data_IF_716383304371
#
_entry.id   IF_716383304371
#
_cell.length_a   1.000
_cell.length_b   1.000
_cell.length_c   1.000
_cell.angle_alpha   90.00
_cell.angle_beta   90.00
_cell.angle_gamma   90.00
#
_symmetry.space_group_name_H-M   'P 1'
#
loop_
_entity.id
_entity.type
_entity.pdbx_description
1 polymer ?
#
# COMPACT_ATOMS: atom_id res chain seq x y z
N UNK A 1 0.02 16.31 -10.37
CA UNK A 1 -1.02 15.53 -11.55
C UNK A 1 -1.76 14.92 -10.47
N UNK A 2 -3.75 14.89 -10.86
CA UNK A 2 -4.07 14.64 -9.91
C UNK A 2 -4.38 12.91 -10.32
N UNK A 3 -4.74 12.69 -8.83
CA UNK A 3 -5.40 11.10 -8.76
C UNK A 3 -6.96 10.75 -9.41
N UNK A 4 -7.44 9.68 -9.29
CA UNK A 4 -8.54 9.69 -9.42
C UNK A 4 -9.40 8.20 -8.36
N UNK A 5 -10.57 8.46 -8.03
CA UNK A 5 -10.95 6.90 -7.20
C UNK A 5 -12.39 6.65 -7.88
N UNK A 6 -12.26 5.55 -8.42
CA UNK A 6 -13.11 4.78 -9.44
C UNK A 6 -13.93 3.55 -8.67
N UNK A 7 -14.82 2.91 -8.96
CA UNK A 7 -15.44 1.56 -8.85
C UNK A 7 -14.42 0.67 -9.62
N UNK A 8 -14.00 -0.13 -8.96
CA UNK A 8 -13.19 -1.84 -9.76
C UNK A 8 -14.49 -2.59 -10.30
N UNK A 9 -14.02 -3.17 -11.05
CA UNK A 9 -14.54 -4.19 -12.25
C UNK A 9 -13.97 -5.94 -11.67
N UNK A 10 -12.70 -5.99 -10.57
CA UNK A 10 -12.27 -6.49 -10.29
C UNK A 10 -13.14 -7.76 -9.98
N UNK A 11 -13.10 -9.39 -10.88
CA UNK A 11 -13.88 -10.27 -10.17
C UNK A 11 -12.96 -11.00 -8.55
N UNK A 12 -14.20 -11.28 -7.65
CA UNK A 12 -13.67 -12.62 -7.04
C UNK A 12 -12.96 -11.95 -5.59
N UNK A 13 -13.19 -10.37 -4.96
CA UNK A 13 -13.33 -9.81 -3.86
C UNK A 13 -14.37 -10.03 -3.28
N UNK A 14 -14.21 -10.67 -1.96
CA UNK A 14 -15.74 -10.64 -1.10
C UNK A 14 -15.70 -9.30 -0.48
N UNK A 15 -16.06 -8.63 -1.24
CA UNK A 15 -16.71 -6.89 -0.42
C UNK A 15 -17.71 -6.39 -1.28
N UNK A 16 -18.95 -5.95 -0.07
CA UNK A 16 -20.03 -5.17 -0.79
C UNK A 16 -19.86 -4.17 -2.06
N UNK A 17 -18.72 -3.65 -1.61
CA UNK A 17 -18.22 -2.47 -2.74
C UNK A 17 -16.78 -2.53 -2.68
N UNK A 18 -16.18 -2.15 -3.88
CA UNK A 18 -14.63 -2.40 -3.91
C UNK A 18 -14.53 -0.94 -5.10
N UNK A 19 -13.43 -0.26 -4.39
CA UNK A 19 -13.21 0.66 -5.28
C UNK A 19 -11.37 0.89 -5.59
N UNK A 20 -10.69 1.64 -6.44
CA UNK A 20 -9.75 1.89 -6.74
C UNK A 20 -9.29 3.04 -7.07
N UNK A 21 -7.61 3.52 -5.82
CA UNK A 21 -7.43 5.12 -6.60
C UNK A 21 -6.60 4.73 -7.02
N UNK A 22 -6.41 5.49 -8.24
CA UNK A 22 -5.09 5.56 -9.32
C UNK A 22 -4.48 6.81 -10.07
N UNK A 23 -3.76 6.61 -10.37
CA UNK A 23 -2.97 7.35 -11.26
C UNK A 23 -1.91 7.16 -12.24
N UNK A 24 -1.60 7.66 -13.26
CA UNK A 24 -1.09 7.72 -14.38
C UNK A 24 -0.89 6.20 -14.73
N UNK A 25 -2.46 5.67 -14.90
CA UNK A 25 -2.59 4.48 -15.16
C UNK A 25 -2.08 3.23 -14.19
N UNK A 26 -1.85 3.41 -12.96
CA UNK A 26 -1.34 3.00 -12.37
C UNK A 26 -2.14 2.70 -10.96
N UNK A 27 -2.87 1.52 -9.99
CA UNK A 27 -3.16 1.85 -9.42
C UNK A 27 -2.47 1.30 -8.13
N UNK A 28 -2.75 2.41 -6.59
CA UNK A 28 -1.65 2.51 -6.10
C UNK A 28 -2.76 1.95 -4.71
N UNK A 29 -3.91 2.54 -4.09
CA UNK A 29 -4.56 1.88 -3.33
C UNK A 29 -5.71 1.18 -3.73
N UNK A 30 -6.39 0.42 -2.61
CA UNK A 30 -8.04 -0.39 -2.85
C UNK A 30 -8.61 0.33 -1.74
N UNK A 31 -10.06 0.20 -2.10
CA UNK A 31 -10.70 0.58 -1.05
C UNK A 31 -11.77 -0.85 -0.74
N UNK A 32 -12.18 -1.72 0.46
CA UNK A 32 -12.93 -2.60 0.37
C UNK A 32 -13.81 -2.39 1.33
N UNK A 33 -14.94 -2.60 1.49
CA UNK A 33 -16.10 -2.71 2.35
C UNK A 33 -17.75 -2.36 1.61
N UNK A 34 -17.92 -1.20 2.67
CA UNK A 34 -19.62 -0.51 2.01
C UNK A 34 -19.78 0.50 3.31
N UNK A 35 -20.09 1.57 3.23
CA UNK A 35 -20.71 2.66 4.04
C UNK A 35 -21.60 2.19 5.53
N UNK A 36 -21.21 2.26 6.47
CA UNK A 36 -20.22 3.33 7.21
C UNK A 36 -18.51 2.44 7.41
N UNK A 37 -18.26 1.19 6.59
CA UNK A 37 -17.16 0.92 7.30
C UNK A 37 -16.91 0.61 5.72
N UNK A 38 -15.24 1.26 5.27
CA UNK A 38 -14.50 1.01 4.22
C UNK A 38 -13.02 0.95 4.60
N UNK A 39 -12.00 -0.41 4.30
CA UNK A 39 -10.83 0.02 4.72
C UNK A 39 -9.98 -0.08 3.48
N UNK A 40 -9.22 0.84 3.64
CA UNK A 40 -8.27 0.93 2.78
C UNK A 40 -6.83 0.44 2.65
N UNK A 41 -6.50 0.04 1.88
CA UNK A 41 -4.71 -0.29 1.74
C UNK A 41 -4.28 -0.69 0.20
N UNK A 42 -2.94 -0.78 0.58
CA UNK A 42 -2.56 -1.29 -0.89
C UNK A 42 -2.93 -1.84 -1.72
N UNK A 43 -2.42 -2.10 -3.45
CA UNK A 43 -2.60 -2.68 -4.20
C UNK A 43 -1.57 -3.67 -4.80
N UNK A 44 -2.04 -4.82 -4.72
CA UNK A 44 -1.13 -6.04 -5.12
C UNK A 44 -1.34 -6.76 -6.04
N UNK A 45 -2.17 -6.24 -6.88
CA UNK A 45 -2.64 -6.73 -7.97
C UNK A 45 -2.96 -5.72 -9.19
N UNK A 46 -2.00 -5.74 -10.19
CA UNK A 46 -3.29 -4.64 -11.56
C UNK A 46 -4.73 -5.28 -11.64
N UNK A 47 -5.26 -4.49 -12.03
CA UNK A 47 -6.48 -4.82 -12.78
C UNK A 47 -6.92 -5.52 -13.65
N UNK A 48 -8.25 -6.65 -14.21
CA UNK A 48 -8.73 -7.38 -14.90
C UNK A 48 -8.96 -6.16 -16.05
N UNK A 49 -8.68 -6.67 -17.09
CA UNK A 49 -8.62 -6.09 -18.34
C UNK A 49 -7.94 -4.97 -18.82
N UNK A 50 -6.74 -5.33 -18.24
CA UNK A 50 -5.56 -4.70 -19.18
C UNK A 50 -5.23 -3.26 -19.15
N UNK A 51 -5.93 -2.33 -19.02
CA UNK A 51 -5.63 -0.96 -18.54
C UNK A 51 -4.93 0.21 -17.26
N UNK A 52 -5.01 -0.90 -16.31
CA UNK A 52 -4.93 -0.50 -15.15
C UNK A 52 -4.01 -1.07 -14.12
N UNK A 53 -2.30 -1.33 -14.36
CA UNK A 53 -1.28 -2.08 -13.60
C UNK A 53 -1.13 -1.67 -12.18
N UNK A 54 -0.42 -2.54 -11.29
CA UNK A 54 0.01 -2.17 -10.22
C UNK A 54 1.37 -1.33 -10.28
N UNK A 55 1.65 -0.41 -9.16
CA UNK A 55 2.83 0.38 -9.06
C UNK A 55 3.48 -0.96 -9.35
N UNK A 56 5.17 -0.45 -9.83
CA UNK A 56 6.46 -1.04 -9.84
C UNK A 56 7.13 -1.24 -8.45
N UNK A 57 7.23 0.07 -7.89
CA UNK A 57 8.00 0.48 -6.70
C UNK A 57 6.90 0.04 -5.40
N UNK A 58 7.11 -1.30 -5.08
CA UNK A 58 6.47 -1.82 -3.99
C UNK A 58 6.52 -0.99 -2.72
N UNK A 59 8.12 -0.81 -2.88
CA UNK A 59 8.68 0.03 -1.46
C UNK A 59 8.44 0.97 -1.04
N UNK A 60 8.36 1.73 -1.95
CA UNK A 60 7.88 3.37 -2.15
C UNK A 60 6.20 3.43 -1.86
N UNK A 61 5.50 2.29 -2.64
CA UNK A 61 3.72 2.32 -2.23
C UNK A 61 3.73 1.82 -1.11
N UNK A 62 4.33 1.06 -0.12
CA UNK A 62 4.18 0.46 1.13
C UNK A 62 4.61 1.55 1.96
N UNK A 63 5.54 2.29 2.15
CA UNK A 63 6.37 2.55 3.04
C UNK A 63 5.08 4.33 2.68
N UNK A 64 4.90 4.75 1.76
CA UNK A 64 3.93 5.96 1.33
C UNK A 64 2.29 5.50 2.34
N UNK A 65 1.88 4.48 2.23
CA UNK A 65 0.72 3.70 3.41
C UNK A 65 1.26 3.91 4.58
N UNK A 66 2.01 3.51 5.10
CA UNK A 66 2.37 3.42 6.66
C UNK A 66 2.56 5.08 6.90
N UNK A 67 3.39 5.35 6.53
CA UNK A 67 3.63 7.31 6.40
C UNK A 67 1.95 7.69 6.84
N UNK A 68 1.65 7.68 5.98
CA UNK A 68 0.26 8.25 6.11
C UNK A 68 -0.96 7.48 7.20
N UNK A 69 -1.15 6.19 7.00
CA UNK A 69 -1.51 5.89 8.19
C UNK A 69 -1.02 6.46 9.60
N UNK A 70 0.28 6.27 9.89
CA UNK A 70 0.82 7.14 10.95
C UNK A 70 0.46 8.73 11.05
N UNK A 71 0.26 9.27 9.99
CA UNK A 71 0.14 11.29 9.82
C UNK A 71 -1.10 11.36 9.89
N UNK A 72 -1.96 10.62 9.57
CA UNK A 72 -3.44 10.61 9.89
C UNK A 72 -4.17 10.40 10.44
N UNK A 73 -4.01 9.37 10.85
CA UNK A 73 -4.80 8.73 12.22
C UNK A 73 -4.45 8.16 13.57
N UNK A 74 -2.93 8.52 13.05
CA UNK A 74 -2.03 8.30 14.62
C UNK A 74 -1.71 6.90 15.20
N UNK A 75 -1.99 5.90 14.06
CA UNK A 75 -2.37 4.64 14.11
C UNK A 75 -1.35 3.49 13.90
N UNK A 76 -0.72 2.17 14.21
CA UNK A 76 0.06 1.51 13.36
C UNK A 76 -0.83 0.89 12.05
N UNK A 77 -0.17 1.34 10.98
CA UNK A 77 -0.52 0.24 9.99
C UNK A 77 -0.46 -0.96 9.97
N UNK A 78 -1.38 -1.95 9.91
CA UNK A 78 -1.06 -3.44 9.67
C UNK A 78 -0.90 -3.88 8.35
N UNK A 79 0.23 -4.90 8.56
CA UNK A 79 0.46 -6.03 7.12
C UNK A 79 -0.26 -7.04 7.50
N UNK A 80 -1.26 -7.39 6.51
CA UNK A 80 -2.17 -8.64 6.42
C UNK A 80 -1.78 -9.15 4.66
N UNK A 81 -2.45 -10.87 4.86
CA UNK A 81 -2.20 -11.27 3.61
C UNK A 81 -3.29 -11.37 3.26
N UNK A 82 -3.70 -11.42 1.75
CA UNK A 82 -4.46 -11.60 0.97
C UNK A 82 -4.94 -13.52 0.77
N UNK A 83 -6.06 -13.86 0.42
CA UNK A 83 -6.10 -15.18 -0.19
C UNK A 83 -5.69 -15.84 -0.85
N UNK A 84 -4.48 -15.32 -1.31
CA UNK A 84 -3.50 -16.08 -2.15
C UNK A 84 -1.95 -15.71 -1.75
N UNK A 85 -2.06 -15.05 -0.46
CA UNK A 85 -0.84 -15.16 0.91
C UNK A 85 -0.08 -13.89 0.08
N UNK A 86 -1.11 -12.84 -0.56
CA UNK A 86 -0.31 -11.74 -1.03
C UNK A 86 -0.14 -10.58 0.22
N UNK A 87 1.18 -9.95 0.99
CA UNK A 87 0.82 -9.23 1.71
C UNK A 87 0.70 -7.76 1.10
N UNK A 88 -0.41 -7.24 1.93
CA UNK A 88 -0.81 -5.67 1.91
C UNK A 88 -0.82 -4.78 3.14
N UNK A 89 -0.45 -3.45 3.20
CA UNK A 89 -0.48 -2.54 4.12
C UNK A 89 -1.70 -1.70 4.01
N UNK A 90 -2.43 -2.21 5.30
CA UNK A 90 -3.92 -1.47 5.28
C UNK A 90 -3.70 0.19 5.84
N UNK A 91 -3.87 1.21 5.25
CA UNK A 91 -3.72 2.57 6.23
C UNK A 91 -4.39 2.57 6.87
N UNK A 92 -5.72 2.63 7.01
CA UNK A 92 -6.91 2.66 8.09
C UNK A 92 -8.10 2.39 7.50
N UNK A 93 -9.48 2.64 8.12
CA UNK A 93 -10.75 2.58 8.32
C UNK A 93 -11.37 3.84 8.16
N UNK A 94 -12.38 3.95 6.95
CA UNK A 94 -13.39 4.82 6.50
C UNK A 94 -14.72 4.78 7.07
N UNK A 95 -14.97 5.78 7.57
CA UNK A 95 -16.62 6.04 7.87
C UNK A 95 -17.38 6.44 6.03
N UNK A 96 -16.45 6.93 5.50
CA UNK A 96 -17.33 7.91 4.15
C UNK A 96 -16.44 7.70 3.12
N UNK A 97 -16.82 7.43 1.94
CA UNK A 97 -16.05 7.03 0.15
C UNK A 97 -15.51 8.68 0.62
N UNK A 98 -16.00 9.77 0.72
CA UNK A 98 -15.21 11.11 0.75
C UNK A 98 -14.55 11.21 1.52
N UNK A 99 -13.61 10.57 2.59
CA UNK A 99 -12.73 10.53 3.36
C UNK A 99 -11.31 9.28 2.56
N UNK A 100 -11.66 9.03 1.85
CA UNK A 100 -10.85 7.93 0.79
C UNK A 100 -9.98 9.14 0.26
N UNK A 101 -10.88 10.60 -0.35
CA UNK A 101 -9.90 11.66 -1.48
C UNK A 101 -8.96 12.42 -0.20
N UNK A 102 -9.13 12.39 1.06
CA UNK A 102 -8.45 13.59 2.14
C UNK A 102 -6.90 12.36 2.38
N UNK A 103 -7.84 10.96 2.12
CA UNK A 103 -6.34 9.67 2.69
C UNK A 103 -5.39 9.97 1.26
N UNK A 104 -5.78 9.81 0.06
CA UNK A 104 -5.31 9.60 -0.92
C UNK A 104 -4.54 10.50 -1.66
N UNK A 105 -5.06 11.94 -1.21
CA UNK A 105 -4.27 13.12 -1.37
C UNK A 105 -3.07 13.21 -0.44
N UNK A 106 -2.96 12.93 0.84
CA UNK A 106 -2.43 12.84 1.93
C UNK A 106 -0.82 11.84 1.27
N UNK A 107 -1.43 10.72 0.96
CA UNK A 107 -0.98 9.87 -0.06
C UNK A 107 0.19 9.74 -0.85
N UNK A 108 -0.53 10.76 -1.81
CA UNK A 108 0.24 10.77 -2.90
C UNK A 108 1.34 12.46 -2.65
N UNK A 109 0.60 13.43 -1.50
CA UNK A 109 2.29 14.10 -1.24
C UNK A 109 3.20 13.35 -0.53
N UNK A 110 3.01 12.22 0.09
CA UNK A 110 4.28 11.49 0.40
C UNK A 110 4.92 10.70 0.01
N UNK A 111 3.89 10.10 -0.98
CA UNK A 111 4.33 8.98 -2.15
C UNK A 111 5.52 9.64 -3.46
N UNK A 112 4.81 11.39 -3.28
CA UNK A 112 5.98 11.90 -4.34
C UNK A 112 7.35 12.81 -3.33
N UNK A 113 7.17 13.03 -2.43
CA UNK A 113 8.05 13.27 -1.58
C UNK A 113 9.19 11.86 -1.46
N UNK A 114 8.75 11.12 -1.59
CA UNK A 114 9.89 9.66 -1.48
C UNK A 114 10.64 9.64 -2.69
N UNK A 115 11.64 9.45 -2.88
CA UNK A 115 13.01 8.96 -3.75
C UNK A 115 12.70 7.94 -4.25
N UNK A 116 13.02 8.04 -5.93
CA UNK A 116 12.22 6.71 -6.29
C UNK A 116 14.04 5.35 -6.44
N UNK A 117 13.47 4.09 -6.58
CA UNK A 117 14.20 3.35 -7.00
C UNK A 117 15.61 3.09 -5.84
N UNK A 118 16.80 2.20 -6.12
CA UNK A 118 17.90 1.88 -5.41
C UNK A 118 18.75 2.81 -5.45
N UNK A 119 18.34 4.18 -5.26
CA UNK A 119 19.41 5.30 -4.98
C UNK A 119 18.86 5.90 -3.36
N UNK A 120 18.19 4.96 -2.75
CA UNK A 120 17.77 5.29 -1.58
C UNK A 120 18.50 4.72 -0.28
N UNK A 121 18.39 5.91 0.92
CA UNK A 121 19.77 5.55 1.66
C UNK A 121 19.15 4.08 2.39
N UNK A 122 20.28 2.91 2.75
CA UNK A 122 20.18 2.21 3.10
C UNK A 122 18.93 2.51 4.97
N UNK A 123 19.57 3.63 5.13
CA UNK A 123 18.59 4.74 6.37
C UNK A 123 17.87 4.49 6.20
N UNK A 124 17.03 4.83 5.27
CA UNK A 124 15.32 5.29 5.27
C UNK A 124 14.65 4.15 5.19
N UNK A 125 15.66 2.52 4.49
CA UNK A 125 14.52 1.67 4.11
C UNK A 125 14.61 1.08 5.39
N UNK A 126 15.56 1.25 6.47
CA UNK A 126 15.76 0.49 7.92
C UNK A 126 14.96 1.69 8.87
N UNK A 127 14.94 2.71 8.84
CA UNK A 127 13.30 2.98 9.21
C UNK A 127 11.99 2.43 8.89
N UNK A 128 11.69 2.35 8.23
CA UNK A 128 10.85 1.66 7.28
C UNK A 128 11.06 0.04 8.27
N UNK A 129 11.90 -0.75 7.99
CA UNK A 129 11.62 -1.78 8.74
C UNK A 129 11.31 -1.69 9.89
N UNK A 130 11.98 -0.59 10.46
CA UNK A 130 11.47 -0.57 11.78
C UNK A 130 9.69 -0.57 12.41
N UNK A 131 9.65 0.41 11.51
CA UNK A 131 7.75 0.44 11.33
C UNK A 131 7.31 -1.08 11.29
N UNK A 132 7.54 -1.32 10.64
CA UNK A 132 6.90 -2.77 9.78
C UNK A 132 6.94 -4.18 10.51
N UNK A 133 8.54 -4.06 11.82
CA UNK A 133 8.53 -5.22 12.23
C UNK A 133 7.73 -5.55 13.26
N UNK A 134 7.15 -6.69 12.77
CA UNK A 134 5.97 -6.97 13.79
C UNK A 134 6.36 -7.38 15.62
N UNK A 135 8.08 -8.13 15.74
CA UNK A 135 8.42 -8.66 16.70
C UNK A 135 9.90 -8.17 16.41
N UNK A 136 10.54 -8.76 17.43
CA UNK A 136 12.18 -8.22 17.44
C UNK A 136 12.80 -9.87 16.98
N UNK A 137 12.30 -10.61 16.27
CA UNK A 137 13.13 -11.74 15.99
C UNK A 137 13.78 -11.51 14.75
N UNK A 138 13.94 -9.97 14.60
CA UNK A 138 14.87 -9.82 13.37
C UNK A 138 14.62 -10.07 11.83
N UNK A 139 13.44 -11.53 11.51
CA UNK A 139 13.05 -11.45 10.00
C UNK A 139 13.25 -10.18 9.05
N UNK A 140 13.42 -10.84 7.61
CA UNK A 140 12.80 -9.30 7.03
C UNK A 140 11.30 -9.49 6.71
N UNK A 141 11.36 -8.64 6.66
CA UNK A 141 9.58 -7.85 6.19
C UNK A 141 8.91 -8.08 4.66
N UNK A 142 8.30 -8.80 4.29
CA UNK A 142 7.69 -8.94 3.05
C UNK A 142 6.64 -7.91 2.50
N UNK A 143 7.12 -7.44 1.67
CA UNK A 143 6.97 -6.13 0.84
C UNK A 143 5.63 -5.92 0.10
N UNK A 144 5.62 -7.41 -0.50
CA UNK A 144 4.41 -7.97 -1.70
C UNK A 144 5.53 -8.29 -3.13
N UNK A 145 4.99 -9.52 -3.38
CA UNK A 145 5.19 -9.75 -4.81
C UNK A 145 6.98 -10.60 -4.73
N UNK A 146 7.36 -11.08 -3.82
CA UNK A 146 8.79 -11.24 -3.66
C UNK A 146 9.78 -10.65 -3.15
N UNK A 147 9.63 -9.47 -2.81
CA UNK A 147 9.85 -8.51 -2.35
C UNK A 147 10.35 -8.57 -0.54
N UNK A 148 11.44 -8.45 -0.14
CA UNK A 148 11.48 -8.40 0.83
C UNK A 148 12.56 -7.40 1.64
N UNK A 149 12.63 -6.56 2.76
CA UNK A 149 12.65 -5.57 3.30
C UNK A 149 13.35 -6.28 4.63
N UNK A 150 15.17 -6.75 4.58
CA UNK A 150 15.80 -6.30 5.68
C UNK A 150 15.88 -5.68 7.15
N UNK A 151 16.32 -5.86 7.93
CA UNK A 151 16.63 -4.68 8.88
C UNK A 151 17.76 -3.51 8.47
N UNK A 152 18.59 -3.62 8.17
CA UNK A 152 19.51 -3.15 7.69
C UNK A 152 19.70 -2.41 6.35
N UNK A 153 18.02 -2.57 5.79
CA UNK A 153 17.17 -1.38 4.88
C UNK A 153 17.72 -2.69 3.25
N UNK A 154 18.37 -3.68 3.81
CA UNK A 154 18.33 -4.14 1.90
C UNK A 154 16.78 -4.51 1.46
N UNK A 155 16.78 -4.06 0.49
CA UNK A 155 15.39 -5.07 -0.20
C UNK A 155 16.37 -5.65 -1.46
N UNK A 156 15.81 -7.06 -1.20
CA UNK A 156 15.76 -8.60 -1.60
C UNK A 156 14.42 -8.97 -2.54
N UNK A 157 14.59 -9.32 -3.87
CA UNK A 157 14.01 -9.87 -4.45
C UNK A 157 14.07 -11.54 -4.30
N UNK A 158 13.31 -12.46 -3.70
CA UNK A 158 13.44 -13.75 -3.16
C UNK A 158 12.12 -14.45 -3.80
N UNK A 159 11.45 -13.48 -4.89
CA UNK A 159 10.30 -14.22 -5.85
C UNK A 159 10.76 -15.40 -6.76
N UNK A 160 10.01 -16.40 -6.82
CA UNK A 160 10.39 -17.57 -8.03
C UNK A 160 8.93 -17.19 -8.48
#
# INVERSE_FOLDING_TARGET
>A
MSFDIRKSGKGGLSSPEHFIVTRDGNVFLRLLGEEPDYEIMTATASEDGGGLVRVADQVRLVEAALRTGKQVFGVRSFVEEDHKGREYAKICRLEYLSDAYRVAERFFEIYDGIGQGAGRPRSDLAAVYAELAVDDTGGDVYLSDGVWLGRDGAVTDRGR
#
